data_IF_414263649123
#
_entry.id   IF_414263649123
#
_cell.length_a   1.000
_cell.length_b   1.000
_cell.length_c   1.000
_cell.angle_alpha   90.00
_cell.angle_beta   90.00
_cell.angle_gamma   90.00
#
_symmetry.space_group_name_H-M   'P 1'
#
loop_
_entity.id
_entity.type
_entity.pdbx_description
1 polymer ?
#
# COMPACT_ATOMS: atom_id res chain seq x y z
N UNK A 1 -35.02 -36.30 -32.74
CA UNK A 1 -34.12 -36.91 -31.82
C UNK A 1 -34.22 -37.77 -30.83
N UNK A 2 -32.96 -39.03 -30.36
CA UNK A 2 -34.02 -39.90 -29.23
C UNK A 2 -33.25 -39.31 -28.09
N UNK A 3 -33.66 -39.30 -27.16
CA UNK A 3 -33.74 -38.97 -25.55
C UNK A 3 -32.20 -39.63 -25.17
N UNK A 4 -31.84 -40.94 -26.10
CA UNK A 4 -30.25 -41.45 -25.41
C UNK A 4 -29.02 -40.57 -26.49
N UNK A 5 -29.47 -39.61 -27.49
CA UNK A 5 -28.73 -38.90 -28.22
C UNK A 5 -28.65 -37.65 -27.90
N UNK A 6 -29.70 -37.29 -27.29
CA UNK A 6 -30.06 -35.98 -26.24
C UNK A 6 -29.26 -36.07 -25.28
N UNK A 7 -28.65 -37.04 -24.62
CA UNK A 7 -28.11 -37.44 -22.85
C UNK A 7 -26.69 -37.27 -23.67
N UNK A 8 -26.44 -37.97 -24.46
CA UNK A 8 -24.79 -37.82 -25.12
C UNK A 8 -24.60 -37.03 -25.51
N UNK A 9 -25.23 -35.85 -26.56
CA UNK A 9 -24.74 -34.65 -26.50
C UNK A 9 -24.30 -33.88 -25.27
N UNK A 10 -25.06 -33.69 -24.48
CA UNK A 10 -25.44 -32.85 -23.57
C UNK A 10 -23.99 -33.25 -22.67
N UNK A 11 -23.20 -34.79 -22.70
CA UNK A 11 -22.22 -34.87 -21.89
C UNK A 11 -21.50 -34.53 -22.56
N UNK A 12 -21.37 -34.54 -24.03
CA UNK A 12 -20.40 -33.70 -24.82
C UNK A 12 -19.90 -32.60 -24.74
N UNK A 13 -20.91 -31.86 -24.93
CA UNK A 13 -21.21 -30.45 -24.59
C UNK A 13 -20.82 -29.76 -23.46
N UNK A 14 -20.97 -30.88 -22.16
CA UNK A 14 -20.97 -30.96 -20.75
C UNK A 14 -19.55 -30.81 -20.47
N UNK A 15 -18.48 -31.85 -21.12
CA UNK A 15 -17.64 -31.75 -21.24
C UNK A 15 -16.64 -30.54 -22.11
N UNK A 16 -16.71 -30.86 -23.16
CA UNK A 16 -16.33 -29.16 -23.45
C UNK A 16 -16.01 -28.02 -23.03
N UNK A 17 -17.00 -28.06 -22.66
CA UNK A 17 -17.38 -26.79 -21.67
C UNK A 17 -16.39 -26.71 -20.50
N UNK A 18 -16.35 -27.85 -19.83
CA UNK A 18 -15.25 -27.81 -18.89
C UNK A 18 -14.16 -27.91 -19.15
N UNK A 19 -13.80 -28.69 -20.49
CA UNK A 19 -11.99 -28.46 -21.09
C UNK A 19 -12.04 -26.78 -21.68
N UNK A 20 -12.81 -26.48 -21.78
CA UNK A 20 -12.63 -24.95 -22.44
C UNK A 20 -12.32 -24.13 -21.25
N UNK A 21 -12.68 -24.24 -19.78
CA UNK A 21 -12.79 -23.66 -18.53
C UNK A 21 -11.61 -23.97 -18.49
N UNK A 22 -10.94 -24.61 -18.12
CA UNK A 22 -9.47 -24.91 -17.96
C UNK A 22 -8.46 -23.76 -18.47
N UNK A 23 -8.89 -23.46 -19.44
CA UNK A 23 -8.29 -21.90 -20.45
C UNK A 23 -8.09 -20.73 -19.65
N UNK A 24 -9.13 -20.40 -19.20
CA UNK A 24 -9.21 -19.67 -18.33
C UNK A 24 -9.19 -19.34 -16.52
N UNK A 25 -8.78 -20.78 -16.65
CA UNK A 25 -8.11 -20.90 -14.72
C UNK A 25 -6.87 -19.68 -15.01
N UNK A 26 -6.37 -19.10 -14.02
CA UNK A 26 -5.65 -18.68 -13.66
C UNK A 26 -4.39 -19.15 -12.98
N UNK A 27 -3.57 -20.23 -14.49
CA UNK A 27 -2.57 -21.28 -13.93
C UNK A 27 -1.88 -20.80 -12.74
N UNK A 28 -0.89 -19.63 -13.12
CA UNK A 28 -0.14 -18.82 -12.60
C UNK A 28 -0.12 -18.75 -10.77
N UNK A 29 -1.78 -18.79 -10.26
CA UNK A 29 -1.93 -18.19 -9.10
C UNK A 29 -2.13 -19.50 -8.48
N UNK A 30 -3.14 -20.96 -9.29
CA UNK A 30 -3.08 -21.57 -8.86
C UNK A 30 -2.07 -22.63 -8.25
N UNK A 31 -0.91 -22.42 -9.05
CA UNK A 31 0.49 -23.33 -9.38
C UNK A 31 1.29 -22.56 -7.89
N UNK A 32 1.11 -21.20 -7.86
CA UNK A 32 1.94 -20.52 -6.79
C UNK A 32 1.24 -20.70 -5.24
N UNK A 33 -0.27 -21.22 -5.29
CA UNK A 33 -0.57 -21.57 -4.09
C UNK A 33 -1.13 -22.88 -3.70
N UNK A 34 -0.66 -23.88 -4.46
CA UNK A 34 -0.64 -25.50 -4.24
C UNK A 34 0.89 -26.30 -4.44
N UNK A 35 1.46 -25.27 -5.07
CA UNK A 35 3.51 -25.99 -4.65
C UNK A 35 3.70 -25.84 -3.34
N UNK A 36 4.76 -26.89 -3.10
CA UNK A 36 4.90 -27.38 -1.57
C UNK A 36 5.79 -25.64 -1.65
N UNK A 37 5.44 -25.54 -0.06
CA UNK A 37 6.43 -24.54 0.73
C UNK A 37 7.99 -24.59 0.43
N UNK A 38 8.59 -23.83 -0.09
CA UNK A 38 10.40 -24.13 0.39
C UNK A 38 10.81 -24.30 1.49
N UNK A 39 11.63 -24.44 1.93
CA UNK A 39 12.49 -24.78 2.90
C UNK A 39 13.03 -23.15 3.75
N UNK A 40 13.23 -22.70 3.09
CA UNK A 40 13.55 -21.09 3.28
C UNK A 40 12.68 -19.48 2.30
N UNK A 41 12.58 -18.76 3.24
CA UNK A 41 11.99 -17.77 2.49
C UNK A 41 12.85 -17.04 1.70
N UNK A 42 13.86 -17.45 1.31
CA UNK A 42 15.23 -17.09 0.41
C UNK A 42 14.93 -17.58 -0.66
N UNK A 43 14.67 -18.72 -0.74
CA UNK A 43 14.22 -19.67 -1.56
C UNK A 43 12.76 -19.36 -2.15
N UNK A 44 11.72 -18.75 -1.53
CA UNK A 44 9.97 -18.42 -1.59
C UNK A 44 10.40 -16.92 -2.61
N UNK A 45 11.26 -16.14 -1.99
CA UNK A 45 11.49 -14.76 -3.05
C UNK A 45 12.55 -15.08 -4.45
N UNK A 46 13.06 -16.46 -4.27
CA UNK A 46 13.92 -16.67 -5.95
C UNK A 46 12.50 -17.40 -6.53
N UNK A 47 11.74 -17.94 -6.17
CA UNK A 47 10.31 -18.07 -6.84
C UNK A 47 9.58 -17.38 -7.62
N UNK A 48 9.67 -16.23 -6.47
CA UNK A 48 8.73 -14.77 -6.82
C UNK A 48 9.54 -14.52 -8.69
N UNK A 49 10.64 -14.92 -9.02
CA UNK A 49 11.34 -13.91 -9.74
C UNK A 49 10.89 -15.04 -10.93
N UNK A 50 10.94 -16.00 -10.93
CA UNK A 50 10.55 -17.00 -11.94
C UNK A 50 8.92 -17.01 -12.41
N UNK A 51 8.04 -16.17 -11.35
CA UNK A 51 6.93 -15.94 -11.79
C UNK A 51 6.51 -14.92 -12.41
N UNK A 52 7.54 -13.99 -12.46
CA UNK A 52 7.95 -12.71 -13.48
C UNK A 52 7.77 -11.60 -13.10
N UNK A 53 8.15 -11.37 -11.17
CA UNK A 53 8.76 -9.91 -11.03
C UNK A 53 9.64 -10.13 -11.24
N UNK A 54 10.59 -8.36 -11.57
CA UNK A 54 11.56 -8.13 -11.94
C UNK A 54 12.64 -8.64 -10.65
N UNK A 55 11.92 -7.70 -9.56
CA UNK A 55 12.80 -8.10 -8.12
C UNK A 55 11.64 -7.61 -6.95
N UNK A 56 12.59 -8.09 -5.76
CA UNK A 56 11.75 -8.17 -4.23
C UNK A 56 12.94 -8.02 -3.21
N UNK A 57 12.14 -7.30 -2.44
CA UNK A 57 12.92 -7.17 -1.11
C UNK A 57 12.36 -7.23 -0.23
N UNK A 58 12.18 -8.55 0.72
CA UNK A 58 11.48 -8.92 2.20
C UNK A 58 12.79 -8.32 3.01
N UNK A 59 11.51 -7.68 4.48
CA UNK A 59 12.11 -7.35 5.76
C UNK A 59 11.71 -8.42 6.64
N UNK A 60 12.20 -8.99 7.50
CA UNK A 60 11.35 -9.85 8.96
C UNK A 60 12.06 -9.22 10.04
N UNK A 61 11.38 -8.76 10.96
CA UNK A 61 11.98 -8.23 12.60
C UNK A 61 11.11 -9.47 13.24
N UNK A 62 11.45 -10.40 13.55
CA UNK A 62 10.77 -11.43 14.31
C UNK A 62 11.28 -10.97 16.33
N UNK A 63 10.79 -10.78 17.17
CA UNK A 63 10.90 -10.60 17.98
C UNK A 63 12.41 -11.46 19.22
N UNK A 64 13.13 -11.10 19.77
CA UNK A 64 14.50 -11.53 20.08
C UNK A 64 15.44 -12.47 19.33
N UNK A 65 15.02 -11.86 17.87
CA UNK A 65 16.01 -12.07 16.64
C UNK A 65 16.67 -11.03 15.87
N UNK A 66 17.60 -11.04 15.22
CA UNK A 66 18.25 -9.61 14.64
C UNK A 66 17.45 -9.96 13.48
N UNK A 67 17.33 -8.53 12.82
CA UNK A 67 16.20 -8.59 11.32
C UNK A 67 16.77 -9.43 10.23
N UNK A 68 16.54 -9.60 9.28
CA UNK A 68 16.45 -10.81 8.19
C UNK A 68 16.08 -10.14 6.90
N UNK A 69 17.01 -10.10 6.02
CA UNK A 69 16.59 -9.88 4.28
C UNK A 69 16.55 -10.85 3.59
N UNK A 70 15.78 -10.60 2.62
CA UNK A 70 15.90 -11.68 1.60
C UNK A 70 15.32 -10.75 -0.11
N UNK A 71 16.19 -10.75 -0.79
CA UNK A 71 16.13 -10.08 -2.18
C UNK A 71 16.51 -11.18 -2.79
N UNK A 72 15.73 -11.21 -4.27
CA UNK A 72 15.88 -11.28 -5.71
C UNK A 72 15.83 -10.68 -6.91
N UNK A 73 16.09 -10.68 -7.78
CA UNK A 73 15.98 -10.00 -8.88
C UNK A 73 16.49 -9.31 -8.80
N UNK A 74 16.15 -7.88 -9.68
CA UNK A 74 17.06 -6.36 -9.74
C UNK A 74 16.33 -5.19 -9.41
N UNK A 75 17.35 -4.59 -8.90
CA UNK A 75 17.04 -3.27 -8.34
C UNK A 75 16.93 -2.17 -10.04
N UNK A 76 17.73 -2.50 -10.32
CA UNK A 76 17.64 -2.16 -11.99
C UNK A 76 17.86 -3.32 -13.10
N UNK A 77 17.00 -3.50 -13.96
CA UNK A 77 17.32 -4.73 -14.68
C UNK A 77 17.70 -4.33 -16.25
N UNK A 78 17.79 -3.22 -16.23
CA UNK A 78 18.48 -2.63 -17.38
C UNK A 78 19.89 -2.19 -17.42
N UNK A 79 20.13 -2.01 -16.38
CA UNK A 79 21.62 -1.85 -15.98
C UNK A 79 21.86 -3.48 -15.45
N UNK A 80 21.38 -4.34 -15.18
CA UNK A 80 21.62 -5.45 -14.06
C UNK A 80 21.67 -5.14 -12.90
N UNK A 81 21.89 -4.12 -12.24
CA UNK A 81 21.91 -4.23 -10.78
C UNK A 81 21.55 -5.25 -10.18
N UNK A 82 21.84 -5.99 -9.44
CA UNK A 82 20.93 -6.95 -8.41
C UNK A 82 19.95 -6.19 -7.17
N UNK A 83 18.50 -6.57 -6.91
CA UNK A 83 18.05 -6.05 -5.45
C UNK A 83 19.11 -6.07 -4.47
N UNK A 84 18.50 -5.18 -3.47
CA UNK A 84 19.24 -4.83 -1.87
C UNK A 84 18.85 -4.54 -1.30
N UNK A 85 18.85 -4.90 0.18
CA UNK A 85 18.31 -4.94 1.31
C UNK A 85 18.26 -2.76 1.39
N UNK A 86 19.04 -2.40 1.06
CA UNK A 86 19.03 -0.61 1.41
C UNK A 86 18.39 0.06 0.06
N UNK A 87 17.78 -0.43 -0.80
CA UNK A 87 17.26 0.46 -1.74
C UNK A 87 15.89 0.93 -1.37
N UNK A 88 15.89 2.22 -1.63
CA UNK A 88 14.75 2.91 -1.54
C UNK A 88 13.42 2.46 -2.39
N UNK A 89 12.52 2.43 -1.97
CA UNK A 89 11.50 1.93 -2.63
C UNK A 89 9.98 2.96 -2.11
N UNK A 90 9.06 3.14 -3.23
CA UNK A 90 8.09 3.61 -3.13
C UNK A 90 6.61 3.08 -2.38
N UNK A 91 6.76 3.89 -1.43
CA UNK A 91 5.71 2.95 -0.68
C UNK A 91 4.28 3.02 -0.24
N UNK A 92 3.96 3.72 -1.09
CA UNK A 92 2.79 4.58 -1.68
C UNK A 92 1.52 4.75 -0.69
N UNK A 93 0.69 3.76 -0.68
CA UNK A 93 -0.25 4.25 0.39
C UNK A 93 0.30 3.54 1.94
N UNK A 94 1.18 2.71 2.08
CA UNK A 94 2.03 2.32 3.13
C UNK A 94 2.45 4.04 4.12
N UNK A 95 2.09 5.51 3.27
CA UNK A 95 2.57 6.51 3.73
C UNK A 95 1.34 6.95 4.58
N UNK A 96 0.44 6.47 4.06
CA UNK A 96 -1.02 6.89 5.18
C UNK A 96 -0.62 7.19 6.78
N UNK A 97 0.03 5.55 7.11
CA UNK A 97 0.33 5.51 8.34
C UNK A 97 0.88 6.37 9.45
N UNK A 98 1.83 7.34 8.50
CA UNK A 98 2.38 8.18 8.70
C UNK A 98 1.56 9.49 9.02
N UNK A 99 0.34 9.91 7.78
CA UNK A 99 -0.14 10.58 8.00
C UNK A 99 -1.31 10.67 9.30
N UNK A 100 -1.70 9.57 9.34
CA UNK A 100 -2.60 8.84 10.57
C UNK A 100 -2.07 9.62 12.09
N UNK A 101 -0.87 8.65 11.88
CA UNK A 101 0.03 9.16 13.17
C UNK A 101 0.27 10.50 13.38
N UNK A 102 0.43 11.61 12.51
CA UNK A 102 0.86 13.00 12.36
C UNK A 102 -0.45 13.93 12.58
N UNK A 103 -1.73 12.91 12.43
CA UNK A 103 -3.31 13.57 12.94
C UNK A 103 -3.69 13.18 14.18
N UNK A 104 -3.16 12.21 14.89
CA UNK A 104 -3.22 11.70 16.10
C UNK A 104 -2.56 12.75 17.17
N UNK A 105 -1.32 12.92 16.51
CA UNK A 105 -0.30 13.60 17.74
C UNK A 105 -0.65 15.09 17.54
N UNK A 106 -1.54 15.47 16.38
CA UNK A 106 -1.77 17.18 16.21
C UNK A 106 -3.22 17.08 17.11
N UNK A 107 -3.96 16.35 17.11
CA UNK A 107 -5.65 15.94 17.32
C UNK A 107 -5.28 15.77 19.09
N UNK A 108 -4.03 14.96 19.68
CA UNK A 108 -3.92 14.99 21.02
C UNK A 108 -3.59 16.09 21.81
N UNK A 109 -2.55 17.27 20.93
CA UNK A 109 -2.09 18.39 21.14
C UNK A 109 -3.51 19.48 21.16
N UNK A 110 -4.38 19.32 20.97
CA UNK A 110 -5.40 19.98 20.68
C UNK A 110 -5.48 21.07 19.97
N UNK A 111 -4.85 20.88 18.53
CA UNK A 111 -4.25 21.71 17.29
C UNK A 111 -5.22 21.57 16.09
N UNK A 112 -5.80 20.16 16.35
CA UNK A 112 -6.83 19.99 15.42
C UNK A 112 -7.96 19.13 16.07
N UNK A 113 -9.42 19.22 15.68
CA UNK A 113 -10.11 18.19 16.35
C UNK A 113 -10.93 17.00 14.94
N UNK A 114 -10.56 16.27 15.67
CA UNK A 114 -11.53 14.96 15.04
C UNK A 114 -12.99 15.06 14.40
N UNK A 115 -13.84 15.81 15.05
CA UNK A 115 -14.80 16.01 14.87
C UNK A 115 -15.41 17.42 14.18
N UNK A 116 -15.02 18.26 13.91
CA UNK A 116 -14.83 19.83 12.93
C UNK A 116 -14.93 18.82 11.44
N UNK A 117 -15.85 19.78 11.40
CA UNK A 117 -16.49 19.40 9.90
C UNK A 117 -15.02 19.93 8.76
N UNK A 118 -15.30 19.25 7.65
CA UNK A 118 -14.18 19.38 6.58
C UNK A 118 -14.04 21.22 6.49
N UNK A 119 -15.38 21.61 6.09
CA UNK A 119 -15.67 22.89 5.99
C UNK A 119 -15.58 24.18 7.02
N UNK A 120 -14.79 23.36 8.57
CA UNK A 120 -14.09 24.80 9.52
C UNK A 120 -12.67 24.28 8.74
N UNK A 121 -12.25 23.84 8.28
CA UNK A 121 -11.08 24.13 7.85
C UNK A 121 -10.59 24.13 6.30
N UNK A 122 -11.48 24.29 5.39
CA UNK A 122 -11.59 24.67 4.21
C UNK A 122 -13.03 25.07 3.44
N UNK A 123 -13.25 25.70 4.42
CA UNK A 123 -14.63 27.21 3.98
C UNK A 123 -14.68 27.20 2.39
N UNK A 124 -13.51 27.04 1.64
CA UNK A 124 -13.15 27.55 -0.11
C UNK A 124 -14.04 26.21 -0.44
N UNK A 125 -13.84 24.97 0.09
CA UNK A 125 -14.39 23.58 -0.44
C UNK A 125 -16.00 23.17 -0.18
N UNK A 126 -16.75 24.36 0.54
CA UNK A 126 -18.05 24.42 0.22
C UNK A 126 -19.10 24.87 -0.53
N UNK A 127 -19.85 24.14 -0.79
CA UNK A 127 -20.40 24.11 -2.36
C UNK A 127 -19.49 23.28 -3.54
N UNK A 128 -17.89 22.97 -3.38
CA UNK A 128 -17.67 22.20 -4.37
C UNK A 128 -17.37 20.81 -4.11
N UNK A 129 -17.09 20.23 -2.88
CA UNK A 129 -17.48 19.19 -2.28
C UNK A 129 -18.35 18.86 -1.91
N UNK A 130 -19.10 17.91 -2.10
CA UNK A 130 -20.37 17.68 -1.71
C UNK A 130 -20.49 17.15 -0.40
N UNK A 131 -21.10 17.62 0.34
CA UNK A 131 -21.73 17.77 2.19
C UNK A 131 -20.48 17.81 3.10
N UNK A 132 -19.48 18.86 2.42
CA UNK A 132 -18.58 19.27 3.07
C UNK A 132 -18.74 19.52 4.75
N UNK A 133 -19.83 20.39 4.81
CA UNK A 133 -20.18 21.09 5.97
C UNK A 133 -20.76 19.63 7.18
N UNK A 134 -20.91 18.45 6.67
CA UNK A 134 -21.12 17.29 7.36
C UNK A 134 -19.81 16.40 7.89
N UNK A 135 -19.12 16.50 6.63
CA UNK A 135 -17.74 14.95 6.35
C UNK A 135 -16.58 15.68 8.09
N UNK A 136 -16.54 15.17 9.00
CA UNK A 136 -15.33 15.00 10.01
C UNK A 136 -14.45 14.51 9.77
N UNK A 137 -13.38 15.24 10.12
CA UNK A 137 -11.66 14.68 10.07
C UNK A 137 -11.75 13.60 10.07
N UNK A 138 -12.60 13.04 11.23
CA UNK A 138 -12.40 11.42 11.58
C UNK A 138 -13.09 10.96 10.58
N UNK A 139 -14.18 11.04 9.40
CA UNK A 139 -14.96 10.06 8.35
C UNK A 139 -13.62 10.32 7.73
N UNK A 140 -12.95 11.36 7.48
CA UNK A 140 -11.97 11.40 6.01
C UNK A 140 -10.44 10.14 6.76
N UNK A 141 -10.11 10.18 7.59
CA UNK A 141 -9.22 9.29 8.46
C UNK A 141 -9.82 8.08 8.11
N UNK A 142 -11.05 7.55 8.49
CA UNK A 142 -11.31 6.44 8.40
C UNK A 142 -11.85 6.05 6.77
N UNK A 143 -11.98 6.47 5.80
CA UNK A 143 -12.94 6.53 4.51
C UNK A 143 -13.85 5.88 4.42
N UNK A 144 -14.86 6.96 5.65
CA UNK A 144 -16.31 7.38 5.46
C UNK A 144 -16.57 8.65 5.66
N UNK A 145 -16.04 9.38 4.42
CA UNK A 145 -16.45 10.70 3.79
C UNK A 145 -17.29 10.59 3.32
N UNK A 146 -17.63 9.80 2.42
CA UNK A 146 -18.35 9.64 0.69
C UNK A 146 -17.27 10.63 -0.30
N UNK A 147 -15.91 11.82 -0.18
CA UNK A 147 -15.17 12.08 -0.71
C UNK A 147 -15.01 11.07 -1.95
N UNK A 148 -14.82 11.35 -3.10
CA UNK A 148 -14.80 10.47 -4.34
C UNK A 148 -13.35 10.46 -4.92
N UNK A 149 -12.74 9.34 -4.97
CA UNK A 149 -11.54 9.34 -5.07
C UNK A 149 -10.66 9.77 -6.57
N UNK A 150 -10.12 10.68 -6.70
CA UNK A 150 -9.63 11.47 -7.88
C UNK A 150 -8.95 10.38 -9.06
N UNK A 151 -8.69 9.40 -8.73
CA UNK A 151 -7.75 8.53 -9.13
C UNK A 151 -9.06 7.45 -10.13
N UNK A 152 -10.58 7.44 -9.44
CA UNK A 152 -11.48 6.89 -10.34
C UNK A 152 -11.95 8.08 -11.29
N UNK A 153 -11.62 9.70 -11.62
CA UNK A 153 -12.07 9.69 -12.53
C UNK A 153 -11.65 9.58 -14.14
N UNK A 154 -12.62 9.58 -14.88
CA UNK A 154 -12.23 9.22 -16.31
C UNK A 154 -11.00 9.57 -16.86
N UNK A 155 -10.27 10.99 -16.55
CA UNK A 155 -9.87 11.52 -17.00
C UNK A 155 -8.05 11.63 -16.36
N UNK A 156 -7.80 10.61 -15.06
CA UNK A 156 -6.71 10.25 -14.62
C UNK A 156 -5.63 9.49 -15.30
N UNK A 157 -6.15 8.54 -16.21
CA UNK A 157 -5.66 7.71 -16.61
C UNK A 157 -5.08 8.14 -18.25
N UNK A 158 -5.59 9.25 -18.42
CA UNK A 158 -5.64 10.12 -19.57
C UNK A 158 -4.64 11.00 -19.43
N UNK A 159 -4.53 11.34 -18.55
CA UNK A 159 -3.56 12.70 -18.35
C UNK A 159 -3.48 12.98 -16.57
N UNK A 160 -2.55 12.25 -15.88
CA UNK A 160 -2.31 12.44 -14.88
C UNK A 160 -1.98 13.87 -14.49
N UNK A 161 -2.74 14.27 -13.36
CA UNK A 161 -2.09 15.45 -12.65
C UNK A 161 -0.85 15.76 -12.00
N UNK A 162 -0.64 16.60 -12.28
CA UNK A 162 0.59 17.12 -12.39
C UNK A 162 1.30 17.68 -10.85
N UNK A 163 0.17 18.38 -9.96
CA UNK A 163 -0.12 18.67 -8.66
C UNK A 163 -1.32 17.92 -7.98
N UNK A 164 -1.13 18.32 -6.85
CA UNK A 164 -2.26 18.25 -5.56
C UNK A 164 -3.89 18.67 -5.93
N UNK A 165 -3.25 20.57 -6.54
CA UNK A 165 -4.17 20.92 -6.85
C UNK A 165 -4.88 20.23 -8.40
N UNK A 166 -4.29 20.31 -9.14
CA UNK A 166 -5.05 19.58 -10.53
C UNK A 166 -5.58 17.87 -9.61
N UNK A 167 -4.81 17.36 -8.64
CA UNK A 167 -5.88 15.86 -8.60
C UNK A 167 -6.88 16.24 -7.56
N UNK A 168 -7.37 16.97 -7.25
CA UNK A 168 -8.38 17.51 -5.73
C UNK A 168 -9.62 18.16 -7.11
N UNK A 169 -9.25 18.72 -8.92
CA UNK A 169 -10.11 19.71 -9.61
C UNK A 169 -10.39 17.89 -9.88
N UNK A 170 -10.27 16.99 -10.30
CA UNK A 170 -10.59 15.64 -10.71
C UNK A 170 -11.77 14.93 -9.72
N UNK A 171 -11.23 15.38 -8.02
CA UNK A 171 -12.57 15.00 -7.77
C UNK A 171 -13.34 15.59 -6.84
N UNK A 172 -13.33 17.01 -7.18
CA UNK A 172 -14.61 18.30 -7.66
C UNK A 172 -15.49 17.97 -8.36
N UNK A 173 -14.87 17.19 -9.31
CA UNK A 173 -15.76 17.75 -10.68
C UNK A 173 -16.96 16.05 -10.39
N UNK A 174 -16.52 15.14 -9.46
CA UNK A 174 -17.46 14.08 -9.22
C UNK A 174 -18.36 14.17 -8.31
N UNK A 175 -19.58 13.30 -8.04
CA UNK A 175 -20.50 13.40 -6.83
C UNK A 175 -20.26 12.53 -6.15
N UNK A 176 -20.33 12.71 -5.00
CA UNK A 176 -20.34 12.32 -3.33
C UNK A 176 -20.29 10.76 -4.01
N UNK A 177 -19.66 9.76 -3.28
CA UNK A 177 -19.88 8.55 -3.60
C UNK A 177 -20.81 7.77 -2.41
N UNK A 178 -20.85 8.45 -1.66
CA UNK A 178 -22.43 8.03 -0.49
C UNK A 178 -21.99 9.34 0.56
N UNK A 179 -23.69 9.14 1.27
CA UNK A 179 -23.56 10.23 1.82
C UNK A 179 -22.46 10.25 3.46
N UNK A 180 -22.11 11.14 4.00
CA UNK A 180 -20.67 10.92 5.61
C UNK A 180 -21.80 9.84 6.39
N UNK A 181 -20.41 8.87 6.95
CA UNK A 181 -20.74 7.82 7.73
C UNK A 181 -21.67 7.06 7.23
N UNK A 182 -21.99 6.88 5.77
CA UNK A 182 -22.97 5.78 5.30
C UNK A 182 -22.25 4.54 5.09
N UNK A 183 -21.03 4.61 4.60
CA UNK A 183 -20.43 3.74 3.99
C UNK A 183 -19.07 3.56 4.05
N UNK A 184 -17.99 2.68 4.03
CA UNK A 184 -16.54 3.26 3.71
C UNK A 184 -16.24 2.52 2.00
N UNK A 185 -15.53 4.13 1.70
CA UNK A 185 -15.13 3.91 0.32
C UNK A 185 -13.57 4.96 0.47
N UNK A 186 -12.58 3.52 0.23
CA UNK A 186 -10.94 4.32 0.20
C UNK A 186 -11.20 5.72 -0.69
N UNK A 187 -10.47 6.53 -0.76
CA UNK A 187 -10.64 7.42 -1.10
C UNK A 187 -9.41 8.13 -0.98
N UNK A 188 -8.08 8.27 -2.11
CA UNK A 188 -6.79 9.32 -1.85
C UNK A 188 -6.81 10.52 -1.60
N UNK A 189 -7.97 10.82 -2.16
CA UNK A 189 -8.80 12.48 -1.94
C UNK A 189 -8.62 12.90 -0.12
N UNK A 190 -9.23 11.75 0.46
CA UNK A 190 -9.22 12.31 1.97
C UNK A 190 -7.57 12.45 2.39
N UNK A 191 -6.81 12.02 1.78
CA UNK A 191 -5.18 11.88 2.68
C UNK A 191 -4.56 12.73 2.08
N UNK A 192 -5.03 13.31 0.36
CA UNK A 192 -4.34 14.93 -0.16
C UNK A 192 -5.23 16.19 0.83
N UNK A 193 -6.34 16.16 1.01
CA UNK A 193 -6.48 16.91 1.96
C UNK A 193 -6.62 16.98 3.51
N UNK A 194 -6.01 15.43 4.02
CA UNK A 194 -5.30 15.35 5.50
C UNK A 194 -3.97 16.10 5.62
N UNK A 195 -3.30 16.15 3.88
CA UNK A 195 -1.84 16.40 4.26
C UNK A 195 -2.00 18.42 3.95
N UNK A 196 -2.72 18.39 3.76
CA UNK A 196 -2.65 20.04 3.57
C UNK A 196 -3.60 20.50 4.91
N UNK A 197 -4.42 19.64 5.32
CA UNK A 197 -4.63 20.27 6.88
C UNK A 197 -3.53 20.38 7.62
N UNK A 198 -2.99 19.04 7.58
CA UNK A 198 -1.27 19.57 8.36
C UNK A 198 -0.37 20.43 8.03
N UNK A 199 -0.11 20.45 6.87
CA UNK A 199 0.04 22.20 6.51
C UNK A 199 0.18 23.11 6.80
N UNK A 200 -2.09 23.18 6.55
CA UNK A 200 -2.50 24.13 7.39
C UNK A 200 -2.00 24.68 9.09
N UNK A 201 -2.28 23.47 9.77
CA UNK A 201 -2.02 23.60 11.01
C UNK A 201 -0.87 23.68 11.90
N UNK A 202 0.15 23.46 10.86
CA UNK A 202 1.90 23.39 11.24
C UNK A 202 2.21 24.52 11.22
N UNK A 203 1.81 24.75 9.49
CA UNK A 203 2.08 26.32 9.06
C UNK A 203 3.30 26.45 8.38
N UNK A 204 4.13 24.76 7.98
CA UNK A 204 4.46 24.51 6.89
C UNK A 204 4.69 23.23 6.58
N UNK A 205 5.79 22.54 6.06
CA UNK A 205 4.91 21.31 5.09
C UNK A 205 4.83 20.22 5.84
N UNK A 206 3.70 19.15 5.56
CA UNK A 206 3.43 18.09 6.79
C UNK A 206 4.85 16.93 6.78
N UNK A 207 5.20 16.96 5.64
CA UNK A 207 6.34 15.97 5.43
C UNK A 207 7.55 16.26 6.67
N UNK A 208 7.69 17.56 6.60
CA UNK A 208 8.66 17.72 7.70
C UNK A 208 7.89 17.58 8.98
N UNK A 209 6.68 18.04 9.72
CA UNK A 209 6.13 17.63 10.72
C UNK A 209 6.41 16.31 11.30
N UNK A 210 6.50 15.24 9.92
CA UNK A 210 6.18 13.67 10.07
C UNK A 210 7.77 13.50 10.33
N UNK A 211 8.32 14.17 9.52
CA UNK A 211 10.21 14.01 10.16
C UNK A 211 10.26 14.45 11.46
N UNK A 212 9.90 15.50 11.92
CA UNK A 212 10.57 16.12 13.28
C UNK A 212 9.41 14.91 14.48
N UNK A 213 7.85 14.54 14.17
CA UNK A 213 7.24 13.97 14.97
C UNK A 213 7.18 12.63 15.14
N UNK A 214 7.98 11.66 13.72
CA UNK A 214 7.81 10.60 14.06
C UNK A 214 9.29 9.86 13.65
N UNK A 215 9.91 10.60 12.20
CA UNK A 215 10.86 9.67 11.56
C UNK A 215 12.21 10.07 12.85
N UNK A 216 12.33 11.33 12.93
CA UNK A 216 13.90 11.46 13.80
C UNK A 216 14.04 10.79 15.01
N UNK A 217 12.87 10.70 15.89
CA UNK A 217 12.71 9.92 17.20
C UNK A 217 12.66 8.26 16.96
N UNK A 218 12.34 8.17 16.10
CA UNK A 218 12.50 6.50 15.55
C UNK A 218 13.76 6.15 14.82
N UNK A 219 14.62 6.94 14.48
CA UNK A 219 15.59 7.17 13.96
C UNK A 219 15.58 6.75 12.27
N UNK A 220 14.61 6.95 11.79
CA UNK A 220 14.04 6.39 10.04
C UNK A 220 14.63 7.08 9.38
N UNK A 221 16.30 7.17 8.82
CA UNK A 221 17.01 7.89 8.54
C UNK A 221 16.94 7.41 6.83
N UNK A 222 16.07 6.35 6.15
CA UNK A 222 16.12 6.20 5.08
C UNK A 222 14.33 6.37 4.46
N UNK A 223 13.92 7.03 5.14
CA UNK A 223 12.95 7.98 4.93
C UNK A 223 12.42 9.03 4.36
N UNK A 224 11.74 9.19 3.67
CA UNK A 224 11.66 10.58 2.64
C UNK A 224 10.42 11.23 2.37
N UNK A 225 10.11 12.09 1.83
CA UNK A 225 8.56 12.51 1.60
C UNK A 225 8.73 12.70 -0.10
N UNK A 226 9.62 13.11 -0.89
CA UNK A 226 9.71 13.10 -1.89
C UNK A 226 11.06 12.52 -2.86
N UNK A 227 11.42 12.11 -4.29
CA UNK A 227 12.38 12.09 -4.68
C UNK A 227 13.31 12.88 -4.64
N UNK A 228 13.00 14.32 -4.76
CA UNK A 228 13.65 15.59 -4.48
C UNK A 228 14.63 15.33 -3.70
N UNK A 229 14.54 14.80 -2.54
CA UNK A 229 15.43 14.40 -1.41
C UNK A 229 16.38 13.09 -1.77
N UNK A 230 16.39 12.55 -2.33
CA UNK A 230 17.73 11.43 -2.76
C UNK A 230 17.94 11.47 -3.92
N UNK A 231 19.39 10.46 -3.94
CA UNK A 231 19.58 9.94 -4.86
C UNK A 231 19.01 9.39 -5.84
N UNK A 232 18.64 9.13 -7.29
CA UNK A 232 17.86 8.61 -7.82
C UNK A 232 18.31 7.43 -7.91
N UNK A 233 19.63 6.88 -8.13
CA UNK A 233 20.00 5.30 -8.44
C UNK A 233 19.96 4.95 -6.75
N UNK A 234 19.63 5.23 -6.22
CA UNK A 234 19.16 4.46 -4.54
C UNK A 234 17.68 3.68 -4.67
N UNK A 235 17.29 4.86 -5.51
CA UNK A 235 15.82 4.25 -5.82
C UNK A 235 15.80 2.92 -6.66
N UNK A 236 15.18 1.80 -6.06
CA UNK A 236 14.74 0.84 -6.98
C UNK A 236 14.11 0.94 -8.16
N UNK A 237 14.42 0.12 -9.33
CA UNK A 237 13.63 0.81 -10.68
C UNK A 237 12.08 0.05 -10.70
N UNK A 238 11.27 0.85 -10.68
CA UNK A 238 9.68 0.06 -10.81
C UNK A 238 9.12 -0.04 -12.43
N UNK A 239 8.68 -1.36 -13.09
CA UNK A 239 8.09 -1.88 -14.12
C UNK A 239 6.89 -2.11 -13.93
N UNK A 240 6.43 -1.85 -14.75
CA UNK A 240 4.85 -2.14 -15.43
C UNK A 240 4.69 -3.28 -16.75
N UNK A 241 4.02 -4.69 -16.68
CA UNK A 241 3.96 -5.55 -17.72
C UNK A 241 3.55 -4.73 -18.58
N UNK A 242 4.29 -4.89 -19.66
CA UNK A 242 4.23 -5.05 -21.07
C UNK A 242 4.96 -3.40 -21.04
N UNK A 243 5.46 -2.98 -20.40
CA UNK A 243 6.16 -1.25 -20.76
C UNK A 243 7.49 -1.72 -20.69
N UNK A 244 8.38 -0.68 -21.80
CA UNK A 244 9.59 -0.42 -21.09
C UNK A 244 10.44 0.56 -20.37
N UNK A 245 9.29 1.38 -19.97
CA UNK A 245 9.83 2.33 -19.12
C UNK A 245 10.05 1.73 -17.89
N UNK A 246 10.78 2.83 -17.20
CA UNK A 246 11.36 2.63 -15.96
C UNK A 246 10.39 3.98 -14.99
N UNK A 247 9.70 3.63 -14.20
CA UNK A 247 8.58 4.64 -13.58
C UNK A 247 9.56 4.97 -12.12
N UNK A 248 10.59 4.73 -12.08
CA UNK A 248 11.31 5.47 -10.70
C UNK A 248 11.35 6.91 -10.46
N UNK A 249 11.13 7.86 -12.08
CA UNK A 249 11.31 9.12 -11.95
C UNK A 249 9.67 10.04 -11.21
N UNK A 250 8.78 8.71 -11.77
CA UNK A 250 7.84 9.30 -11.21
C UNK A 250 7.33 9.70 -10.02
N UNK A 251 6.87 10.81 -9.10
CA UNK A 251 6.83 11.79 -8.16
C UNK A 251 5.59 11.10 -7.47
N UNK A 252 5.50 9.52 -6.90
CA UNK A 252 4.32 9.07 -6.41
C UNK A 252 4.26 8.59 -4.35
N UNK A 253 4.83 10.28 -4.46
CA UNK A 253 4.56 10.26 -2.11
C UNK A 253 6.37 9.46 -2.25
N UNK A 254 5.20 8.85 -0.47
CA UNK A 254 7.44 9.00 0.04
C UNK A 254 7.79 7.52 -0.46
N UNK A 255 8.97 7.44 0.09
CA UNK A 255 9.99 6.59 -0.18
C UNK A 255 10.86 6.35 1.24
N UNK A 256 10.85 4.81 1.25
CA UNK A 256 11.71 4.37 2.54
C UNK A 256 12.00 3.16 2.06
N UNK A 257 13.08 2.56 2.65
CA UNK A 257 13.44 1.26 2.64
C UNK A 257 12.52 0.27 3.49
N UNK A 258 12.79 -1.03 3.26
CA UNK A 258 11.97 -1.61 3.99
C UNK A 258 12.30 -1.97 5.83
N UNK A 259 13.61 -1.58 5.39
CA UNK A 259 13.83 -1.41 7.58
C UNK A 259 13.03 -0.46 8.18
N UNK A 260 13.52 0.62 7.79
CA UNK A 260 12.64 1.71 8.17
C UNK A 260 10.93 1.74 8.27
N UNK A 261 10.53 1.34 7.02
CA UNK A 261 9.16 0.68 7.29
C UNK A 261 8.91 -0.40 8.09
N UNK A 262 10.19 -1.06 8.33
CA UNK A 262 9.69 -2.47 9.36
C UNK A 262 9.94 -1.38 11.22
N UNK A 263 10.41 -0.81 11.03
CA UNK A 263 10.50 -0.49 12.19
C UNK A 263 9.91 0.19 12.55
N UNK A 264 9.52 1.34 12.10
CA UNK A 264 8.36 2.45 12.14
C UNK A 264 6.97 1.26 12.49
N UNK A 265 6.72 -0.02 11.49
CA UNK A 265 5.47 -0.61 11.74
C UNK A 265 5.61 -1.53 13.35
N UNK A 266 6.73 -1.52 13.58
CA UNK A 266 6.81 -2.25 15.09
C UNK A 266 6.39 -0.87 15.96
N UNK A 267 6.96 0.18 15.98
CA UNK A 267 6.64 0.92 16.90
C UNK A 267 4.84 1.50 16.55
N UNK A 268 4.60 1.38 15.22
CA UNK A 268 3.10 1.40 15.56
C UNK A 268 2.33 0.49 16.30
N UNK A 269 2.48 -0.92 16.29
CA UNK A 269 2.02 -1.87 16.91
C UNK A 269 1.93 -2.35 18.45
N UNK A 270 3.66 -2.01 19.04
CA UNK A 270 3.74 -1.80 20.12
C UNK A 270 3.55 -0.58 20.77
N UNK A 271 3.40 0.13 20.38
CA UNK A 271 2.68 1.81 21.07
C UNK A 271 3.95 2.81 20.95
N UNK A 272 5.25 2.46 20.67
CA UNK A 272 6.48 3.04 20.94
C UNK A 272 6.23 4.22 19.85
N UNK A 273 5.93 4.49 19.27
CA UNK A 273 5.49 5.48 18.45
C UNK A 273 4.70 6.91 18.74
N UNK A 274 3.80 6.07 20.31
CA UNK A 274 2.58 7.29 20.35
C UNK A 274 3.14 7.88 22.38
N UNK A 275 2.78 9.08 22.15
CA UNK A 275 2.76 9.88 23.52
C UNK A 275 1.52 9.42 24.46
N UNK A 276 1.56 10.05 25.42
CA UNK A 276 0.43 9.45 26.54
C UNK A 276 -0.90 10.08 25.85
N UNK A 277 -1.80 9.39 25.76
CA UNK A 277 -3.12 9.40 25.28
C UNK A 277 -3.38 8.98 23.30
N UNK A 278 -1.99 9.20 22.73
CA UNK A 278 -2.14 9.01 21.29
C UNK A 278 -2.42 7.74 21.02
N UNK A 279 -2.57 6.84 21.76
CA UNK A 279 -2.50 5.10 21.12
C UNK A 279 -4.12 4.79 21.21
N UNK A 280 -4.45 5.78 21.80
CA UNK A 280 -6.05 5.26 22.58
C UNK A 280 -7.05 6.15 20.68
N UNK A 281 -6.29 7.36 20.79
CA UNK A 281 -6.69 8.40 19.38
C UNK A 281 -6.46 7.36 18.38
N UNK A 282 -5.54 7.03 17.81
CA UNK A 282 -4.90 6.15 16.83
C UNK A 282 -5.70 5.04 16.65
N UNK A 283 -6.09 4.07 17.51
CA UNK A 283 -6.99 3.15 17.69
C UNK A 283 -7.96 3.52 16.91
N UNK A 284 -8.75 4.39 17.32
CA UNK A 284 -10.19 4.71 17.07
C UNK A 284 -10.78 5.57 15.62
N UNK A 285 -9.17 5.64 15.03
CA UNK A 285 -9.54 6.52 13.67
C UNK A 285 -8.59 5.66 12.45
N UNK A 286 -7.63 4.74 12.81
CA UNK A 286 -7.00 4.66 12.03
C UNK A 286 -6.60 2.84 12.07
N UNK A 287 -5.82 1.70 10.71
CA UNK A 287 -5.79 0.64 11.25
C UNK A 287 -3.49 0.68 11.56
N UNK A 288 -3.36 -0.60 11.84
CA UNK A 288 -2.15 -1.18 12.32
C UNK A 288 -0.90 -1.83 11.00
N UNK A 289 -1.85 -1.72 10.15
CA UNK A 289 -0.99 -2.50 8.89
C UNK A 289 -1.70 -1.92 7.63
N UNK A 290 -0.51 -1.56 6.28
CA UNK A 290 -1.04 -0.96 5.23
C UNK A 290 -0.50 -1.89 3.96
N UNK A 291 -1.01 -2.03 2.82
CA UNK A 291 -0.55 -2.15 1.10
C UNK A 291 -0.57 -0.69 0.54
N UNK A 292 0.45 -0.90 -0.34
CA UNK A 292 0.81 0.52 -1.23
C UNK A 292 0.70 -0.30 -2.89
N UNK A 293 0.08 0.14 -3.53
CA UNK A 293 0.40 0.00 -4.70
C UNK A 293 0.15 1.38 -5.58
N UNK A 294 1.06 1.29 -6.44
CA UNK A 294 1.18 2.62 -7.74
C UNK A 294 1.68 2.19 -8.79
N UNK A 295 2.47 2.24 -10.20
CA UNK A 295 2.78 1.86 -11.35
C UNK A 295 4.06 1.59 -11.20
N UNK A 296 4.32 0.54 -10.89
CA UNK A 296 5.79 -0.02 -10.90
C UNK A 296 6.21 -0.48 -9.19
N UNK A 297 5.15 -0.33 -8.54
CA UNK A 297 5.81 -0.60 -6.96
C UNK A 297 4.62 -1.07 -6.18
N UNK A 298 4.52 -2.41 -5.78
CA UNK A 298 3.44 -3.28 -4.92
C UNK A 298 4.40 -3.28 -3.71
N UNK A 299 3.69 -2.96 -2.43
CA UNK A 299 3.81 -3.29 -0.88
C UNK A 299 2.89 -3.56 0.14
N UNK A 300 3.76 -4.62 0.63
CA UNK A 300 3.16 -5.27 2.14
C UNK A 300 4.06 -5.12 3.02
N UNK A 301 3.41 -4.58 4.11
CA UNK A 301 3.19 -4.39 5.88
C UNK A 301 2.30 -4.72 6.64
N UNK A 302 2.87 -5.92 7.21
CA UNK A 302 1.79 -6.17 8.50
C UNK A 302 2.49 -7.17 9.35
N UNK A 303 2.23 -6.71 11.00
CA UNK A 303 2.52 -7.62 11.98
C UNK A 303 1.89 -8.28 11.96
N UNK A 304 2.39 -9.56 12.19
CA UNK A 304 2.01 -11.11 12.51
C UNK A 304 2.15 -11.40 14.41
N UNK A 305 1.05 -11.23 14.87
CA UNK A 305 0.71 -11.19 16.29
C UNK A 305 1.11 -12.49 16.88
N UNK A 306 0.83 -13.90 15.93
CA UNK A 306 1.10 -15.41 15.97
C UNK A 306 2.37 -15.52 16.70
N UNK A 307 3.41 -14.98 15.49
CA UNK A 307 4.84 -15.38 15.24
C UNK A 307 5.55 -14.47 15.88
N UNK A 308 5.06 -13.32 16.59
CA UNK A 308 5.80 -12.06 16.74
C UNK A 308 6.41 -11.22 15.54
N UNK A 309 6.18 -11.14 14.25
CA UNK A 309 6.79 -10.76 13.62
C UNK A 309 6.47 -9.49 12.15
N UNK A 310 7.24 -8.72 12.10
CA UNK A 310 6.86 -7.52 11.17
C UNK A 310 7.43 -8.27 9.86
N UNK A 311 6.89 -7.86 8.69
CA UNK A 311 6.76 -8.94 7.56
C UNK A 311 6.43 -7.61 6.70
N UNK A 312 7.10 -7.06 5.66
CA UNK A 312 7.35 -6.00 4.67
C UNK A 312 7.46 -6.76 3.64
N UNK A 313 6.87 -6.67 2.37
CA UNK A 313 7.31 -6.95 1.59
C UNK A 313 7.24 -6.11 0.07
N UNK A 314 8.69 -5.58 -0.41
CA UNK A 314 8.46 -4.80 -1.47
C UNK A 314 8.35 -5.77 -3.09
N UNK A 315 8.05 -5.34 -4.11
CA UNK A 315 7.82 -6.17 -5.71
C UNK A 315 8.17 -4.42 -6.27
N UNK A 316 8.81 -4.50 -7.11
CA UNK A 316 9.25 -3.63 -8.29
C UNK A 316 8.11 -4.09 -9.72
N UNK A 317 7.11 -4.74 -9.34
CA UNK A 317 6.96 -5.25 -11.02
C UNK A 317 4.67 -4.93 -10.61
N UNK A 318 4.45 -4.59 -11.49
CA UNK A 318 2.83 -4.33 -11.33
C UNK A 318 2.29 -4.37 -12.60
N UNK A 319 0.87 -4.95 -12.63
CA UNK A 319 0.20 -4.99 -14.09
C UNK A 319 -1.76 -5.01 -13.37
N UNK A 320 -2.22 -3.59 -13.31
CA UNK A 320 -3.39 -3.69 -13.13
C UNK A 320 -4.48 -4.27 -13.53
N UNK A 321 -4.57 -4.90 -14.68
CA UNK A 321 -5.00 -6.17 -15.49
C UNK A 321 -4.94 -7.21 -15.35
N UNK A 322 -3.68 -7.31 -14.55
CA UNK A 322 -3.35 -9.30 -14.62
C UNK A 322 -3.51 -9.53 -13.41
N UNK A 323 -2.77 -10.41 -12.44
CA UNK A 323 -3.09 -11.02 -11.67
C UNK A 323 -1.81 -11.00 -10.46
N UNK A 324 -1.12 -9.66 -10.65
CA UNK A 324 0.29 -9.82 -10.08
C UNK A 324 -0.07 -9.32 -8.38
N UNK A 325 -0.92 -8.70 -8.26
CA UNK A 325 -1.14 -7.94 -6.75
C UNK A 325 -1.57 -9.30 -6.01
N UNK A 326 -2.57 -10.34 -6.55
CA UNK A 326 -2.82 -11.74 -6.31
C UNK A 326 -1.66 -12.43 -5.85
N UNK A 327 -1.05 -13.09 -7.01
CA UNK A 327 0.36 -13.37 -6.80
C UNK A 327 1.21 -12.75 -5.39
N UNK A 328 1.93 -11.30 -5.57
CA UNK A 328 1.91 -10.85 -4.45
C UNK A 328 1.68 -10.99 -2.88
N UNK A 329 0.30 -10.91 -3.38
CA UNK A 329 -0.54 -11.84 -1.71
C UNK A 329 -0.15 -12.97 -1.34
N UNK A 330 -0.05 -13.85 -2.49
CA UNK A 330 -0.08 -15.38 -2.39
C UNK A 330 1.48 -15.78 -1.90
N UNK A 331 2.85 -14.97 -2.23
CA UNK A 331 4.07 -15.00 -2.23
C UNK A 331 4.68 -14.46 -0.68
N UNK A 332 3.72 -13.61 -0.20
CA UNK A 332 3.86 -12.65 1.10
C UNK A 332 3.27 -13.86 2.53
N UNK A 333 2.15 -14.82 1.42
CA UNK A 333 1.23 -15.66 2.82
C UNK A 333 2.03 -16.78 2.87
N UNK A 334 2.56 -17.18 1.29
CA UNK A 334 3.99 -18.22 1.96
C UNK A 334 4.94 -17.98 2.81
N UNK A 335 5.60 -16.41 2.48
CA UNK A 335 6.65 -16.61 3.76
C UNK A 335 6.38 -16.45 4.92
N UNK A 336 5.13 -15.82 5.03
CA UNK A 336 4.66 -15.90 6.43
C UNK A 336 4.85 -17.51 7.23
N UNK A 337 4.01 -17.96 6.10
CA UNK A 337 3.69 -19.65 7.26
C UNK A 337 5.24 -20.21 6.67
N UNK A 338 6.05 -20.08 6.10
CA UNK A 338 8.20 -20.36 6.43
C UNK A 338 8.30 -20.28 7.53
N UNK A 339 7.87 -18.90 7.84
CA UNK A 339 8.51 -18.50 9.04
C UNK A 339 7.76 -18.89 10.80
N UNK A 340 6.81 -18.93 10.09
CA UNK A 340 5.32 -19.15 11.34
C UNK A 340 5.59 -21.35 11.49
N UNK A 341 5.96 -22.15 10.59
CA UNK A 341 6.63 -23.33 10.44
C UNK A 341 7.97 -23.70 10.93
N UNK A 342 8.73 -22.49 10.95
CA UNK A 342 10.40 -22.78 11.97
C UNK A 342 9.73 -22.23 13.59
N UNK A 343 9.58 -21.18 13.78
CA UNK A 343 8.90 -21.10 14.96
C UNK A 343 8.17 -22.79 15.88
N UNK A 344 7.29 -23.05 15.07
CA UNK A 344 6.77 -24.62 16.16
C UNK A 344 7.54 -25.26 16.23
N UNK A 345 9.08 -25.18 15.13
CA UNK A 345 9.98 -26.08 15.36
C UNK A 345 11.18 -26.07 16.29
N UNK A 346 11.32 -25.06 16.88
CA UNK A 346 11.99 -24.79 17.99
C UNK A 346 11.59 -24.89 19.17
#
# INVERSE_FOLDING_TARGET
MNKKQTKQILRIVFILASISSLFFVPWILVKAWILPLPDTAQEQVNEAIDHGFDGMIVYVDEAEKPPAFYTAGWHDRKNKIPAHPKALFKIASIGKLYVAVAITKLANDERLSLDKMLADYFPELVGKIEHAEKITLRMMVQHRSGIPNYIDHPDFWKTQPNSNEAALELAIEMPASFEPDKDYGYSNTNYLLLRKLIDKVVGYNNHQYIKEEILIPLELNNTFGSLSEVNIDDVMSGYYVGEKEDFKTEENGMLATAEDVGIFLRALNDGSVFNEGEQEIYSSIYVYQHTGLVVGYQSIAKYHKDIDAIVIQFNNTTNFDGYDWSLSEIIYSRIVKILSSKKNSE
#
